data_IF_835253981995
#
_entry.id   IF_835253981995
#
_cell.length_a   1.000
_cell.length_b   1.000
_cell.length_c   1.000
_cell.angle_alpha   90.00
_cell.angle_beta   90.00
_cell.angle_gamma   90.00
#
_symmetry.space_group_name_H-M   'P 1'
#
loop_
_entity.id
_entity.type
_entity.pdbx_description
1 polymer ?
#
# COMPACT_ATOMS: atom_id res chain seq x y z
N UNK A 1 69.55 37.17 19.63
CA UNK A 1 68.78 35.65 19.15
C UNK A 1 68.72 35.11 20.10
N UNK A 2 69.40 35.11 21.59
CA UNK A 2 69.35 33.79 22.04
C UNK A 2 68.25 33.59 22.93
N UNK A 3 67.70 34.48 23.05
CA UNK A 3 65.96 34.68 23.97
C UNK A 3 64.49 33.60 22.91
N UNK A 4 64.78 33.70 22.09
CA UNK A 4 64.28 32.80 20.74
C UNK A 4 64.63 31.31 20.79
N UNK A 5 65.60 31.11 20.56
CA UNK A 5 66.07 29.98 20.74
C UNK A 5 66.09 29.36 21.85
N UNK A 6 66.43 29.75 23.43
CA UNK A 6 65.64 28.90 24.29
C UNK A 6 64.07 28.88 24.43
N UNK A 7 63.32 29.84 23.73
CA UNK A 7 61.66 29.86 23.69
C UNK A 7 61.22 28.58 22.67
N UNK A 8 62.42 28.32 21.47
CA UNK A 8 62.27 27.37 21.07
C UNK A 8 62.04 25.87 21.48
N UNK A 9 63.15 25.88 22.25
CA UNK A 9 63.95 24.37 23.02
C UNK A 9 63.15 23.97 23.59
N UNK A 10 62.65 25.28 24.89
CA UNK A 10 61.42 24.69 25.72
C UNK A 10 60.13 24.03 24.94
N UNK A 11 59.30 25.09 23.49
CA UNK A 11 58.31 24.50 23.15
C UNK A 11 59.05 23.59 22.48
N UNK A 12 59.97 22.90 21.93
CA UNK A 12 59.69 21.78 21.60
C UNK A 12 60.05 20.46 22.73
N UNK A 13 60.99 20.66 23.72
CA UNK A 13 61.08 19.43 24.91
C UNK A 13 59.36 19.80 25.56
N UNK A 14 58.59 20.08 25.61
CA UNK A 14 56.99 20.51 26.20
C UNK A 14 56.31 19.98 24.82
N UNK A 15 56.36 20.05 23.50
CA UNK A 15 55.84 19.35 22.66
C UNK A 15 56.09 17.67 23.14
N UNK A 16 57.52 17.49 23.09
CA UNK A 16 57.83 15.54 23.51
C UNK A 16 57.05 15.27 24.53
N UNK A 17 57.33 15.86 25.67
CA UNK A 17 55.95 15.23 26.49
C UNK A 17 55.12 15.30 26.49
N UNK A 18 54.26 16.63 25.87
CA UNK A 18 53.09 16.04 25.91
C UNK A 18 52.42 14.71 24.60
N UNK A 19 53.51 14.79 23.66
CA UNK A 19 53.53 13.69 22.91
C UNK A 19 53.56 12.27 23.50
N UNK A 20 54.55 12.23 24.59
CA UNK A 20 54.81 10.95 24.81
C UNK A 20 53.33 10.82 26.36
N UNK A 21 53.12 12.23 26.99
CA UNK A 21 52.07 11.83 27.48
C UNK A 21 50.67 11.24 27.02
N UNK A 22 50.67 11.96 26.02
CA UNK A 22 49.23 11.42 25.18
C UNK A 22 49.51 9.91 24.27
N UNK A 23 50.50 9.68 24.29
CA UNK A 23 51.14 7.96 23.99
C UNK A 23 50.71 6.84 24.71
N UNK A 24 50.97 7.47 26.16
CA UNK A 24 50.78 6.29 27.08
C UNK A 24 49.23 6.86 27.86
N UNK A 25 48.65 7.62 27.22
CA UNK A 25 47.31 7.71 27.49
C UNK A 25 46.72 6.91 26.45
N UNK A 26 46.92 6.99 25.66
CA UNK A 26 46.57 5.87 24.35
C UNK A 26 46.56 4.35 24.94
N UNK A 27 48.08 4.19 25.45
CA UNK A 27 48.36 2.57 25.46
C UNK A 27 47.11 1.99 26.70
N UNK A 28 47.25 3.11 27.30
CA UNK A 28 46.21 3.10 28.70
C UNK A 28 45.16 2.76 28.77
N UNK A 29 44.28 3.30 27.70
CA UNK A 29 43.12 3.00 27.45
C UNK A 29 42.97 2.10 26.39
N UNK A 30 43.47 1.98 25.84
CA UNK A 30 43.43 0.49 24.98
C UNK A 30 43.50 -0.67 25.60
N UNK A 31 44.56 -0.71 26.76
CA UNK A 31 44.48 -1.40 27.76
C UNK A 31 43.15 -1.76 28.36
N UNK A 32 42.61 -0.62 28.78
CA UNK A 32 41.87 -0.60 29.55
C UNK A 32 40.51 -1.38 28.82
N UNK A 33 40.56 -0.51 27.65
CA UNK A 33 38.99 -1.06 26.70
C UNK A 33 39.21 -2.66 26.36
N UNK A 34 40.09 -3.33 26.28
CA UNK A 34 40.76 -4.26 26.16
C UNK A 34 40.23 -5.34 26.93
N UNK A 35 40.71 -5.15 27.91
CA UNK A 35 40.36 -5.77 29.63
C UNK A 35 38.79 -5.50 30.19
N UNK A 36 37.96 -4.81 29.48
CA UNK A 36 36.56 -4.40 29.89
C UNK A 36 35.96 -5.31 28.77
N UNK A 37 36.24 -5.02 27.90
CA UNK A 37 36.04 -6.07 26.53
C UNK A 37 35.88 -7.87 26.91
N UNK A 38 37.16 -8.22 27.70
CA UNK A 38 36.91 -9.53 28.33
C UNK A 38 36.39 -9.61 28.91
N UNK A 39 36.17 -9.04 30.11
CA UNK A 39 35.02 -9.18 31.03
C UNK A 39 33.25 -9.27 30.57
N UNK A 40 33.70 -7.95 30.15
CA UNK A 40 32.06 -8.15 29.02
C UNK A 40 31.95 -9.64 28.14
N UNK A 41 32.75 -10.38 27.61
CA UNK A 41 33.04 -11.46 26.93
C UNK A 41 32.51 -12.46 28.34
N UNK A 42 33.06 -12.59 29.55
CA UNK A 42 33.22 -13.67 30.38
C UNK A 42 31.84 -13.30 31.19
N UNK A 43 31.11 -11.82 31.16
CA UNK A 43 29.85 -12.03 32.29
C UNK A 43 28.84 -12.68 30.73
N UNK A 44 29.11 -11.93 29.61
CA UNK A 44 28.08 -12.84 28.51
C UNK A 44 27.86 -14.21 28.67
N UNK A 45 29.30 -14.53 28.90
CA UNK A 45 29.57 -16.40 28.47
C UNK A 45 28.72 -17.04 30.24
N UNK A 46 28.79 -16.26 31.07
CA UNK A 46 28.44 -16.58 32.21
C UNK A 46 26.82 -16.87 32.21
N UNK A 47 26.46 -15.52 31.37
CA UNK A 47 24.83 -15.76 31.66
C UNK A 47 24.17 -16.07 30.40
N UNK A 48 25.20 -16.81 29.73
CA UNK A 48 24.70 -17.77 28.61
C UNK A 48 24.49 -19.40 29.59
N UNK A 49 25.29 -19.50 29.80
CA UNK A 49 25.04 -20.94 30.93
C UNK A 49 24.32 -21.41 32.01
N UNK A 50 24.55 -19.51 33.04
CA UNK A 50 23.08 -19.89 33.83
C UNK A 50 22.08 -19.90 33.18
N UNK A 51 21.79 -19.24 32.13
CA UNK A 51 20.51 -19.68 31.29
C UNK A 51 20.08 -20.51 30.84
N UNK A 52 21.03 -21.46 30.54
CA UNK A 52 21.09 -23.13 29.86
C UNK A 52 21.08 -23.87 31.43
N UNK A 53 21.47 -23.85 32.27
CA UNK A 53 21.39 -24.42 33.33
C UNK A 53 19.58 -23.92 33.96
N UNK A 54 19.23 -22.92 33.80
CA UNK A 54 17.65 -23.10 34.36
C UNK A 54 16.76 -23.68 33.25
N UNK A 55 16.98 -23.51 32.03
CA UNK A 55 16.32 -24.33 31.07
C UNK A 55 16.63 -25.55 31.38
N UNK A 56 17.67 -26.15 31.64
CA UNK A 56 17.74 -27.50 31.72
C UNK A 56 17.01 -28.15 33.16
N UNK A 57 16.67 -26.80 34.14
CA UNK A 57 16.24 -27.43 35.37
C UNK A 57 14.50 -26.98 34.77
N UNK A 58 14.32 -26.22 34.72
CA UNK A 58 12.84 -26.05 34.17
C UNK A 58 12.52 -27.47 33.20
N UNK A 59 12.80 -28.04 32.28
CA UNK A 59 12.86 -29.25 31.59
C UNK A 59 12.81 -30.37 32.59
N UNK A 60 13.88 -30.21 33.59
CA UNK A 60 13.35 -31.91 34.47
C UNK A 60 12.34 -31.38 35.50
N UNK A 61 11.90 -30.37 35.93
CA UNK A 61 11.22 -30.44 36.70
C UNK A 61 9.72 -30.65 35.91
N UNK A 62 9.56 -30.05 34.79
CA UNK A 62 8.09 -30.41 34.16
C UNK A 62 8.25 -31.73 33.42
N UNK A 63 9.03 -32.37 33.36
CA UNK A 63 8.63 -33.85 33.02
C UNK A 63 9.09 -34.51 34.35
N UNK A 64 9.60 -34.32 35.47
CA UNK A 64 9.02 -34.33 37.07
C UNK A 64 7.52 -34.87 37.15
N UNK A 65 6.84 -34.13 37.06
CA UNK A 65 5.12 -33.31 36.68
C UNK A 65 4.74 -34.40 36.20
N UNK A 66 5.25 -34.70 34.44
CA UNK A 66 4.27 -35.27 33.91
C UNK A 66 4.26 -36.71 33.91
N UNK A 67 5.74 -37.10 34.44
CA UNK A 67 6.31 -38.38 35.09
C UNK A 67 4.82 -38.76 36.26
N UNK A 68 4.81 -37.89 37.12
CA UNK A 68 3.93 -38.04 38.30
C UNK A 68 2.31 -38.14 37.92
N UNK A 69 2.45 -37.03 37.26
CA UNK A 69 0.56 -37.50 36.77
C UNK A 69 0.38 -38.19 35.67
N UNK A 70 1.24 -39.34 35.09
CA UNK A 70 1.54 -40.44 34.57
C UNK A 70 1.04 -41.43 35.41
N UNK A 71 2.09 -41.83 36.31
CA UNK A 71 2.08 -42.98 37.53
C UNK A 71 0.52 -42.67 38.61
N UNK A 72 0.09 -41.49 38.76
CA UNK A 72 -0.86 -41.53 39.72
C UNK A 72 -2.16 -41.78 38.49
N UNK A 73 -1.80 -41.50 37.10
CA UNK A 73 -2.91 -41.65 36.81
C UNK A 73 -3.39 -43.46 36.09
N UNK A 74 -2.06 -44.19 36.49
CA UNK A 74 -1.86 -45.75 36.66
C UNK A 74 -2.62 -46.39 38.22
N UNK A 75 -2.34 -45.25 39.03
CA UNK A 75 -2.64 -45.83 40.17
C UNK A 75 -4.11 -45.70 40.62
N UNK A 76 -4.86 -44.78 40.06
CA UNK A 76 -6.34 -44.50 39.90
C UNK A 76 -6.99 -44.34 38.40
N UNK A 77 -7.06 -45.46 37.91
CA UNK A 77 -7.42 -45.56 36.33
C UNK A 77 -8.49 -44.62 36.31
N UNK A 78 -9.98 -45.27 37.53
CA UNK A 78 -11.23 -45.03 36.85
C UNK A 78 -11.08 -43.79 37.56
N UNK A 79 -10.66 -42.90 38.58
CA UNK A 79 -10.92 -41.54 38.56
C UNK A 79 -9.92 -40.56 37.53
N UNK A 80 -8.64 -41.26 36.52
CA UNK A 80 -8.39 -40.45 35.23
C UNK A 80 -8.66 -40.84 34.13
N UNK A 81 -9.80 -41.47 34.14
CA UNK A 81 -10.76 -41.59 33.28
C UNK A 81 -11.58 -40.70 33.05
N UNK A 82 -12.39 -40.63 34.12
CA UNK A 82 -13.52 -39.48 34.77
C UNK A 82 -13.28 -37.99 34.74
N UNK A 83 -11.75 -37.71 35.55
CA UNK A 83 -10.96 -36.34 34.79
C UNK A 83 -11.09 -36.15 33.43
N UNK A 84 -10.59 -37.27 32.90
CA UNK A 84 -9.91 -36.85 30.96
C UNK A 84 -11.63 -36.74 30.75
N UNK A 85 -12.62 -37.74 30.37
CA UNK A 85 -14.08 -37.45 30.47
C UNK A 85 -14.39 -36.06 30.57
N UNK A 86 -14.24 -35.81 31.67
CA UNK A 86 -14.82 -34.13 32.33
C UNK A 86 -14.36 -33.05 31.12
N UNK A 87 -12.83 -33.29 30.93
CA UNK A 87 -11.91 -32.40 30.29
C UNK A 87 -12.65 -32.50 29.11
N UNK A 88 -12.62 -33.38 28.27
CA UNK A 88 -13.04 -33.60 26.86
C UNK A 88 -14.39 -33.16 27.02
N UNK A 89 -15.54 -33.14 27.86
CA UNK A 89 -16.41 -32.68 27.55
C UNK A 89 -16.40 -31.05 27.63
N UNK A 90 -15.29 -29.98 28.31
CA UNK A 90 -15.50 -28.52 27.92
C UNK A 90 -14.50 -28.54 26.58
N UNK A 91 -13.89 -29.46 26.59
CA UNK A 91 -12.82 -28.94 25.10
C UNK A 91 -12.98 -29.17 23.94
N UNK A 92 -13.83 -30.32 23.86
CA UNK A 92 -15.03 -30.56 22.47
C UNK A 92 -15.75 -29.62 22.13
N UNK A 93 -15.78 -28.77 21.09
CA UNK A 93 -16.96 -27.58 20.80
C UNK A 93 -18.53 -28.02 21.28
N UNK A 94 -19.24 -29.18 20.80
CA UNK A 94 -20.34 -29.57 20.79
C UNK A 94 -20.80 -29.70 22.65
N UNK A 95 -20.17 -30.73 23.26
CA UNK A 95 -20.77 -30.76 24.63
C UNK A 95 -20.42 -29.63 25.44
N UNK A 96 -19.37 -28.91 24.99
CA UNK A 96 -19.24 -27.60 25.63
C UNK A 96 -20.65 -26.65 25.29
N UNK A 97 -21.13 -26.52 23.97
CA UNK A 97 -21.82 -25.32 23.95
C UNK A 97 -23.70 -25.81 24.04
N UNK A 98 -23.34 -27.46 24.60
CA UNK A 98 -24.40 -27.79 25.10
C UNK A 98 -24.20 -27.51 26.48
N UNK A 99 -23.25 -27.82 27.22
CA UNK A 99 -23.37 -27.26 28.88
C UNK A 99 -23.35 -26.16 29.12
N UNK A 100 -22.63 -25.69 28.17
CA UNK A 100 -22.75 -23.38 28.61
C UNK A 100 -24.60 -23.05 28.20
N UNK A 101 -25.17 -23.60 27.21
CA UNK A 101 -26.65 -23.49 27.13
C UNK A 101 -27.32 -23.75 27.60
N UNK A 102 -27.30 -24.75 28.48
CA UNK A 102 -27.84 -25.42 29.10
C UNK A 102 -28.08 -25.08 30.93
N UNK A 103 -26.37 -24.99 31.20
CA UNK A 103 -26.33 -24.39 32.80
C UNK A 103 -26.08 -23.05 33.14
N UNK A 104 -25.20 -22.31 32.12
CA UNK A 104 -24.91 -20.91 32.26
C UNK A 104 -26.42 -19.92 31.62
N UNK A 105 -26.63 -20.48 30.54
CA UNK A 105 -27.37 -19.66 29.96
C UNK A 105 -28.55 -19.60 31.06
N UNK A 106 -29.11 -20.69 31.69
CA UNK A 106 -29.97 -20.14 32.56
C UNK A 106 -29.75 -19.66 34.20
N UNK A 107 -28.77 -19.23 34.13
CA UNK A 107 -28.16 -18.02 35.26
C UNK A 107 -28.25 -16.69 34.91
N UNK A 108 -28.72 -16.70 33.38
CA UNK A 108 -28.79 -15.23 33.09
C UNK A 108 -29.47 -14.32 33.30
N UNK A 109 -29.97 -12.97 34.10
CA UNK A 109 -30.95 -12.63 34.71
C UNK A 109 -31.90 -12.29 33.52
N UNK A 110 -33.20 -12.38 32.69
CA UNK A 110 -34.11 -11.84 31.78
C UNK A 110 -33.74 -10.07 31.80
N UNK A 111 -34.15 -9.33 32.54
CA UNK A 111 -33.56 -7.81 32.88
C UNK A 111 -32.46 -7.69 32.26
N UNK A 112 -31.13 -8.96 32.11
CA UNK A 112 -30.07 -8.81 31.25
C UNK A 112 -29.95 -8.17 29.89
N UNK A 113 -30.52 -9.75 29.41
CA UNK A 113 -30.85 -9.81 28.21
C UNK A 113 -31.56 -8.83 27.68
N UNK A 114 -32.70 -8.63 28.24
CA UNK A 114 -33.49 -7.19 27.66
C UNK A 114 -32.64 -5.92 27.45
N UNK A 115 -32.23 -5.39 28.43
CA UNK A 115 -31.13 -4.76 28.18
C UNK A 115 -30.03 -5.23 27.05
N UNK A 116 -29.79 -5.67 27.19
CA UNK A 116 -28.61 -6.29 26.30
C UNK A 116 -29.18 -5.75 25.05
N UNK A 117 -30.46 -6.43 24.93
CA UNK A 117 -31.01 -6.23 23.27
C UNK A 117 -31.79 -4.88 22.98
N UNK A 118 -32.02 -4.28 23.93
CA UNK A 118 -32.63 -2.71 23.65
C UNK A 118 -31.18 -2.23 23.40
N UNK A 119 -30.30 -2.08 23.75
CA UNK A 119 -28.67 -1.18 23.70
C UNK A 119 -28.81 -1.70 21.98
N UNK A 120 -28.43 -2.98 21.35
CA UNK A 120 -28.29 -3.33 20.32
C UNK A 120 -29.74 -2.68 19.82
N UNK A 121 -31.15 -2.45 19.77
CA UNK A 121 -31.63 -2.10 18.85
C UNK A 121 -31.30 -1.09 18.85
N UNK A 122 -31.13 0.28 19.76
CA UNK A 122 -30.52 1.22 19.62
C UNK A 122 -29.61 2.05 18.81
N UNK A 123 -28.40 1.03 18.80
CA UNK A 123 -27.27 0.81 17.78
C UNK A 123 -27.48 0.44 16.18
N UNK A 124 -28.93 -0.69 15.96
CA UNK A 124 -29.09 -0.48 14.75
C UNK A 124 -30.48 0.17 14.13
N UNK A 125 -31.28 1.20 15.35
CA UNK A 125 -31.88 2.19 14.75
C UNK A 125 -31.01 4.00 14.61
N UNK A 126 -29.69 3.13 15.26
CA UNK A 126 -28.83 4.72 15.21
C UNK A 126 -27.95 4.11 13.30
N UNK A 127 -27.91 3.07 13.06
CA UNK A 127 -26.94 2.67 12.05
C UNK A 127 -27.36 3.00 10.74
N UNK A 128 -28.74 2.03 10.88
CA UNK A 128 -29.69 2.60 10.17
C UNK A 128 -30.18 4.35 9.08
N UNK A 129 -30.12 4.78 10.85
CA UNK A 129 -30.24 6.50 10.24
C UNK A 129 -28.81 7.00 9.92
N UNK A 130 -27.81 6.65 10.08
CA UNK A 130 -26.66 6.97 9.62
C UNK A 130 -26.86 6.61 7.75
N UNK A 131 -26.92 5.38 7.75
CA UNK A 131 -26.68 4.95 6.40
C UNK A 131 -28.14 5.53 5.49
N UNK A 132 -29.24 5.63 6.13
CA UNK A 132 -30.38 5.97 4.92
C UNK A 132 -29.93 7.83 4.80
N UNK A 133 -28.95 8.37 5.82
CA UNK A 133 -28.23 9.77 5.40
C UNK A 133 -27.04 9.97 4.51
N UNK A 134 -26.86 8.89 4.72
CA UNK A 134 -25.59 8.57 3.44
C UNK A 134 -25.76 7.63 2.26
N UNK A 135 -27.04 7.33 2.07
CA UNK A 135 -27.47 6.79 0.71
C UNK A 135 -27.97 8.24 0.07
N UNK A 136 -29.14 9.01 0.51
CA UNK A 136 -29.94 10.25 0.30
C UNK A 136 -28.60 10.97 -0.27
N UNK A 137 -27.41 11.56 0.46
CA UNK A 137 -26.34 11.60 -0.17
C UNK A 137 -25.89 11.50 -1.50
N UNK A 138 -25.46 10.31 -1.68
CA UNK A 138 -24.66 9.52 -2.64
C UNK A 138 -25.85 9.51 -3.92
N UNK A 139 -27.36 9.35 -3.49
CA UNK A 139 -28.22 9.09 -4.54
C UNK A 139 -28.02 11.12 -5.36
N UNK A 140 -27.94 11.94 -4.35
CA UNK A 140 -27.83 13.16 -4.96
C UNK A 140 -26.85 13.49 -5.67
N UNK A 141 -25.77 12.86 -5.50
CA UNK A 141 -24.39 13.03 -6.05
C UNK A 141 -24.30 12.40 -7.33
N UNK A 142 -24.95 11.45 -7.44
CA UNK A 142 -24.76 10.31 -8.49
C UNK A 142 -25.94 10.71 -9.56
N UNK A 143 -27.44 11.41 -9.46
CA UNK A 143 -28.37 12.35 -9.75
C UNK A 143 -27.35 13.69 -10.47
N UNK A 144 -26.43 13.91 -9.61
CA UNK A 144 -25.86 15.24 -10.64
C UNK A 144 -24.94 14.65 -11.43
N UNK A 145 -24.03 13.59 -11.36
CA UNK A 145 -23.03 13.11 -12.05
C UNK A 145 -23.51 12.01 -13.50
N UNK A 146 -24.60 11.98 -13.36
CA UNK A 146 -25.55 11.32 -14.71
C UNK A 146 -26.62 12.69 -15.24
N UNK A 147 -26.62 13.82 -15.14
CA UNK A 147 -26.86 15.27 -15.65
C UNK A 147 -25.24 16.13 -16.21
N UNK A 148 -24.75 15.81 -15.48
CA UNK A 148 -23.19 16.33 -16.51
C UNK A 148 -22.93 15.68 -17.53
N UNK A 149 -23.18 13.85 -16.96
CA UNK A 149 -22.61 12.91 -17.98
C UNK A 149 -23.16 13.35 -19.27
N UNK A 150 -24.78 12.93 -19.08
CA UNK A 150 -25.76 13.78 -20.48
C UNK A 150 -25.40 14.74 -20.95
N UNK A 151 -24.86 16.06 -20.25
CA UNK A 151 -24.85 16.81 -21.11
C UNK A 151 -23.32 17.18 -21.62
N UNK A 152 -22.23 16.41 -21.21
CA UNK A 152 -21.34 15.83 -21.95
C UNK A 152 -21.58 15.50 -22.94
N UNK A 153 -22.21 14.16 -23.29
CA UNK A 153 -22.47 13.46 -24.11
C UNK A 153 -22.84 14.20 -25.12
N UNK A 154 -24.20 14.73 -25.00
CA UNK A 154 -24.67 15.94 -26.07
C UNK A 154 -23.65 17.10 -26.49
N UNK A 155 -22.79 17.36 -25.65
CA UNK A 155 -21.81 17.93 -26.83
C UNK A 155 -20.75 17.31 -27.25
N UNK A 156 -20.42 16.32 -27.09
CA UNK A 156 -19.36 14.96 -27.51
C UNK A 156 -20.01 14.99 -29.11
N UNK A 157 -21.64 14.75 -28.98
CA UNK A 157 -22.70 14.56 -30.35
C UNK A 157 -22.23 15.90 -31.21
N UNK A 158 -22.80 16.42 -30.40
CA UNK A 158 -22.57 17.58 -30.86
C UNK A 158 -21.51 18.36 -31.94
N UNK A 159 -20.49 18.35 -31.64
CA UNK A 159 -18.52 18.61 -32.36
C UNK A 159 -18.80 17.53 -33.12
N UNK A 160 -19.65 16.31 -32.24
CA UNK A 160 -19.14 15.11 -33.58
C UNK A 160 -20.02 15.21 -35.01
N UNK A 161 -21.12 16.04 -35.17
CA UNK A 161 -21.90 16.85 -36.05
C UNK A 161 -21.16 17.89 -36.95
N UNK A 162 -20.66 18.77 -35.76
CA UNK A 162 -19.49 19.71 -36.69
C UNK A 162 -18.56 18.94 -37.40
N UNK A 163 -17.37 18.42 -36.62
CA UNK A 163 -16.40 17.28 -37.60
C UNK A 163 -16.96 16.50 -38.89
N UNK A 164 -18.10 15.78 -38.51
CA UNK A 164 -18.52 15.12 -40.09
C UNK A 164 -18.95 16.17 -41.22
N UNK A 165 -19.64 17.55 -40.37
CA UNK A 165 -19.71 18.45 -41.93
C UNK A 165 -18.39 19.05 -42.10
N UNK A 166 -17.33 19.29 -41.12
CA UNK A 166 -16.57 19.91 -41.52
C UNK A 166 -15.56 19.03 -42.71
N UNK A 167 -15.61 17.71 -41.96
CA UNK A 167 -15.16 16.62 -43.30
C UNK A 167 -15.35 16.76 -44.67
N UNK A 168 -16.76 16.93 -44.13
CA UNK A 168 -17.64 16.48 -45.78
C UNK A 168 -16.96 18.26 -46.92
N UNK A 169 -17.00 19.19 -46.02
CA UNK A 169 -16.30 20.66 -46.44
C UNK A 169 -15.35 20.38 -47.29
N UNK A 170 -14.32 19.81 -46.34
CA UNK A 170 -13.01 19.60 -46.75
C UNK A 170 -12.54 18.84 -48.23
N UNK A 171 -13.55 17.79 -48.04
CA UNK A 171 -13.72 16.96 -48.95
C UNK A 171 -14.32 17.52 -50.34
N UNK A 172 -15.18 18.28 -50.19
CA UNK A 172 -15.79 19.58 -51.18
C UNK A 172 -14.96 20.33 -52.05
N UNK A 173 -13.94 20.55 -51.15
CA UNK A 173 -12.85 21.68 -50.93
C UNK A 173 -11.70 21.01 -52.03
N UNK A 174 -10.84 19.79 -51.36
CA UNK A 174 -9.83 18.53 -52.21
C UNK A 174 -10.60 18.56 -53.33
N UNK A 175 -11.59 17.94 -54.04
CA UNK A 175 -12.27 17.63 -54.57
C UNK A 175 -12.25 19.21 -56.02
N UNK A 176 -12.55 19.78 -55.51
CA UNK A 176 -12.81 21.70 -56.48
C UNK A 176 -11.13 21.58 -56.46
N UNK A 177 -10.31 21.69 -56.06
CA UNK A 177 -8.87 21.82 -55.78
C UNK A 177 -8.46 20.91 -57.35
N UNK A 178 -8.82 19.17 -56.87
CA UNK A 178 -8.47 18.34 -57.96
C UNK A 178 -8.87 19.02 -59.66
N UNK A 179 -10.03 19.19 -59.30
CA UNK A 179 -10.99 19.46 -60.80
C UNK A 179 -9.49 20.76 -61.47
N UNK A 180 -9.48 21.70 -60.53
CA UNK A 180 -8.86 22.69 -61.23
C UNK A 180 -7.30 22.34 -61.26
N UNK A 181 -6.52 21.80 -60.70
CA UNK A 181 -5.79 21.04 -61.34
C UNK A 181 -5.16 19.95 -62.11
N UNK A 182 -6.44 20.11 -62.83
CA UNK A 182 -6.98 18.86 -64.43
C UNK A 182 -7.21 19.64 -65.28
N UNK A 183 -7.66 21.13 -65.00
CA UNK A 183 -8.04 21.75 -66.20
C UNK A 183 -6.91 22.94 -66.15
N UNK A 184 -5.77 23.24 -65.22
CA UNK A 184 -4.69 23.47 -65.64
C UNK A 184 -3.46 22.62 -66.48
N UNK A 185 -3.83 21.45 -66.27
CA UNK A 185 -2.94 20.33 -67.16
C UNK A 185 -3.17 20.83 -68.58
N UNK A 186 -4.32 21.44 -69.19
CA UNK A 186 -4.90 22.13 -70.77
C UNK A 186 -4.09 23.13 -71.07
N UNK A 187 -3.28 23.76 -70.08
CA UNK A 187 -2.99 25.51 -69.93
C UNK A 187 -1.21 24.98 -70.34
N UNK A 188 -0.13 25.35 -71.39
CA UNK A 188 0.41 25.37 -71.55
C UNK A 188 1.51 25.99 -71.30
N UNK A 189 0.86 27.18 -70.51
CA UNK A 189 1.30 28.66 -70.67
C UNK A 189 2.59 28.72 -69.23
N UNK A 190 3.23 29.43 -68.70
CA UNK A 190 4.54 29.44 -67.81
C UNK A 190 3.66 29.53 -66.23
N UNK A 191 2.89 30.96 -66.12
CA UNK A 191 2.06 31.20 -65.16
C UNK A 191 1.12 29.81 -64.65
N UNK A 192 0.51 29.06 -65.39
CA UNK A 192 -0.58 27.86 -65.68
C UNK A 192 -0.02 26.86 -64.59
N UNK A 193 1.59 26.56 -65.31
CA UNK A 193 2.03 25.58 -64.26
C UNK A 193 2.49 26.24 -63.07
N UNK A 194 2.72 27.38 -62.62
CA UNK A 194 3.77 27.48 -61.39
C UNK A 194 1.79 27.66 -60.61
N UNK A 195 0.87 28.14 -60.69
CA UNK A 195 -0.71 27.80 -60.11
C UNK A 195 -0.44 26.35 -60.12
N UNK A 196 -0.49 25.11 -60.97
CA UNK A 196 -0.97 23.96 -61.00
C UNK A 196 0.22 23.63 -59.97
N UNK A 197 1.10 23.91 -59.24
CA UNK A 197 2.14 23.56 -58.34
C UNK A 197 0.92 23.97 -57.38
N UNK A 198 0.96 25.47 -57.17
CA UNK A 198 0.24 25.78 -55.89
C UNK A 198 -0.82 24.81 -55.55
N UNK A 199 -1.43 24.91 -56.43
CA UNK A 199 -3.20 24.14 -56.28
C UNK A 199 -3.21 22.77 -56.16
N UNK A 200 -2.20 22.08 -56.38
CA UNK A 200 -1.74 20.57 -56.06
C UNK A 200 -1.31 20.43 -54.52
N UNK A 201 -0.31 21.57 -53.89
CA UNK A 201 0.19 21.52 -53.01
C UNK A 201 -1.54 21.47 -52.02
N UNK A 202 -2.40 22.62 -51.72
CA UNK A 202 -3.23 22.50 -51.65
C UNK A 202 -3.91 21.73 -51.42
N UNK A 203 -4.37 21.11 -52.62
CA UNK A 203 -5.35 19.66 -52.84
C UNK A 203 -4.54 18.55 -51.58
N UNK A 204 -3.43 18.15 -51.73
CA UNK A 204 -2.47 17.51 -51.09
C UNK A 204 -2.96 17.61 -49.56
N UNK A 205 -2.91 18.77 -48.72
CA UNK A 205 -3.33 19.35 -48.00
C UNK A 205 -4.84 19.23 -47.58
N UNK A 206 -5.36 19.69 -48.06
CA UNK A 206 -6.74 18.99 -48.04
C UNK A 206 -7.28 17.65 -47.85
N UNK A 207 -6.38 16.72 -48.35
CA UNK A 207 -7.06 15.49 -48.53
C UNK A 207 -5.90 14.82 -47.18
N UNK A 208 -4.93 15.47 -46.61
CA UNK A 208 -4.41 15.23 -45.40
C UNK A 208 -5.24 15.79 -44.30
N UNK A 209 -5.88 16.40 -44.00
CA UNK A 209 -6.87 16.96 -43.06
C UNK A 209 -8.19 16.35 -43.44
N UNK A 210 -8.67 16.08 -44.20
CA UNK A 210 -9.55 15.07 -44.12
C UNK A 210 -9.55 13.53 -43.93
N UNK A 211 -8.18 12.98 -44.28
CA UNK A 211 -7.90 11.65 -43.48
C UNK A 211 -8.04 11.67 -41.96
N UNK A 212 -7.21 12.90 -41.17
CA UNK A 212 -7.38 12.89 -40.13
C UNK A 212 -8.76 13.21 -39.19
N UNK A 213 -9.58 13.88 -40.12
CA UNK A 213 -11.19 14.12 -39.45
C UNK A 213 -11.52 13.06 -39.45
N UNK A 214 -11.80 12.32 -40.53
CA UNK A 214 -12.12 10.70 -41.56
C UNK A 214 -12.08 9.29 -39.64
N UNK A 215 -10.06 9.65 -39.53
CA UNK A 215 -9.84 9.12 -38.02
C UNK A 215 -10.98 9.60 -37.28
N UNK A 216 -11.17 10.82 -37.00
CA UNK A 216 -11.34 10.82 -35.59
C UNK A 216 -12.97 10.37 -35.19
N UNK A 217 -13.48 10.81 -36.54
CA UNK A 217 -15.02 10.65 -36.40
C UNK A 217 -15.06 8.90 -36.24
N UNK A 218 -14.19 8.13 -37.17
CA UNK A 218 -13.93 6.41 -36.96
C UNK A 218 -14.40 6.05 -34.87
N UNK A 219 -13.31 7.06 -35.12
CA UNK A 219 -12.74 6.59 -33.30
C UNK A 219 -13.93 6.80 -32.26
N UNK A 220 -14.90 7.96 -32.55
CA UNK A 220 -15.97 8.42 -31.73
C UNK A 220 -17.35 7.33 -32.20
N UNK A 221 -17.01 6.97 -33.59
CA UNK A 221 -18.86 5.59 -34.31
C UNK A 221 -18.03 4.68 -33.04
N UNK A 222 -16.42 4.30 -33.28
CA UNK A 222 -16.00 2.74 -32.38
C UNK A 222 -16.94 2.80 -30.66
N UNK A 223 -16.71 4.08 -30.65
CA UNK A 223 -17.26 4.17 -29.25
C UNK A 223 -18.67 4.21 -28.99
N UNK A 224 -19.61 4.17 -30.14
CA UNK A 224 -20.65 4.25 -29.85
C UNK A 224 -21.65 5.35 -29.84
N UNK A 225 -20.65 6.82 -29.82
CA UNK A 225 -20.79 7.96 -30.08
C UNK A 225 -21.30 8.71 -31.70
#
# INVERSE_FOLDING_TARGET
>A
MDSIKEASEKASAGLEESLQAASDAVKATTVTARTEAAKAYDQAQSTLDTGIAYAKHAEEVAFAYLKEGVELAVAYPNASMAALGGLALVVIPGPRRFLFRNTIGRLRSEEGMFRSAEMKAKSISEAVQSQTAEGTKLEQRLALAQEELNRGLSKVKATNRQLQSLAKQVASTEKSANNLVRDLRELPSKPALALRAEVATQAAAAKRQRQALDRVVYNLTKQGI
#
